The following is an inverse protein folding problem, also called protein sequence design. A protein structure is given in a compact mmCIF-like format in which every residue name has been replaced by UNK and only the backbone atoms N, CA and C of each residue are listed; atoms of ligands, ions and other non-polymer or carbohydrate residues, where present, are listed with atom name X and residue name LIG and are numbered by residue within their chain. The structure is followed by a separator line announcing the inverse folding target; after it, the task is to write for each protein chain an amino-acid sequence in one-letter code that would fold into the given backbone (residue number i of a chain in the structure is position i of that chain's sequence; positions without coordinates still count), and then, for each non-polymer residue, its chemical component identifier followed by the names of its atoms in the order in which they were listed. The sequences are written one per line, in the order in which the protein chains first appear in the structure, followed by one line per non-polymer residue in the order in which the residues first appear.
data_IF_018877171281
#
_entry.id   IF_018877171281
#
_cell.length_a   1.000
_cell.length_b   1.000
_cell.length_c   1.000
_cell.angle_alpha   90.00
_cell.angle_beta   90.00
_cell.angle_gamma   90.00
#
_symmetry.space_group_name_H-M   'P 1'
#
loop_
_entity.id
_entity.type
_entity.pdbx_description
1 polymer ?
#
# COMPACT_ATOMS: atom_id res chain seq x y z
N UNK A 1 8.77 -1.94 11.55
CA UNK A 1 9.72 -2.88 10.25
C UNK A 1 9.46 -3.20 9.06
N UNK A 2 10.65 -3.08 8.28
CA UNK A 2 10.39 -3.62 6.53
C UNK A 2 11.75 -4.46 5.97
N UNK A 3 11.33 -5.58 5.60
CA UNK A 3 11.78 -6.31 4.93
C UNK A 3 11.89 -6.44 3.39
N UNK A 4 11.14 -5.53 2.84
CA UNK A 4 11.14 -5.75 1.13
C UNK A 4 11.78 -5.44 0.51
N UNK A 5 12.67 -4.32 1.14
CA UNK A 5 14.16 -4.27 0.42
C UNK A 5 13.85 -3.03 -0.78
N UNK A 6 12.81 -2.65 -1.53
CA UNK A 6 13.14 -1.24 -2.20
C UNK A 6 13.67 -0.42 -2.12
N UNK A 7 14.65 -0.31 -3.28
CA UNK A 7 15.80 0.31 -3.26
C UNK A 7 15.50 2.25 -3.56
N UNK A 8 13.95 2.51 -3.98
CA UNK A 8 13.42 3.88 -4.34
C UNK A 8 12.70 3.97 -2.71
N UNK A 9 12.40 3.03 -1.62
CA UNK A 9 12.12 3.76 -0.42
C UNK A 9 11.78 4.78 0.39
N UNK A 10 10.89 5.83 -0.21
CA UNK A 10 11.25 7.29 0.72
C UNK A 10 11.08 6.80 2.28
N UNK A 11 10.75 6.07 2.86
CA UNK A 11 10.61 5.59 4.21
C UNK A 11 11.65 4.69 4.95
N UNK A 12 12.84 4.78 4.54
CA UNK A 12 13.73 3.84 4.99
C UNK A 12 13.70 3.48 6.17
N UNK A 13 13.80 4.38 7.14
CA UNK A 13 13.64 4.30 8.36
C UNK A 13 12.93 3.61 9.20
N UNK A 14 11.66 3.28 8.58
CA UNK A 14 10.48 2.42 8.75
C UNK A 14 11.03 0.86 8.38
N UNK A 15 12.36 0.76 7.80
CA UNK A 15 12.75 -0.51 7.69
C UNK A 15 13.41 -1.63 9.46
N UNK A 16 14.04 -0.31 9.82
CA UNK A 16 14.40 -0.95 11.80
C UNK A 16 12.96 -1.01 12.41
N UNK A 17 13.20 -1.56 13.27
CA UNK A 17 12.05 -1.63 13.99
C UNK A 17 12.32 -1.20 15.26
N UNK A 18 12.98 -1.99 15.64
CA UNK A 18 13.72 -1.20 16.88
C UNK A 18 14.48 0.17 17.15
N UNK A 19 14.19 0.92 16.21
CA UNK A 19 14.39 2.65 15.99
C UNK A 19 13.04 3.29 16.27
N UNK A 20 11.66 2.55 16.40
CA UNK A 20 10.86 3.06 16.69
C UNK A 20 9.73 2.75 18.27
N UNK A 21 9.62 3.60 18.93
CA UNK A 21 8.78 2.59 20.36
C UNK A 21 7.68 2.16 20.39
N UNK A 22 7.51 1.03 20.80
CA UNK A 22 6.29 0.43 21.05
C UNK A 22 5.68 1.04 21.87
N UNK A 23 3.99 0.81 20.87
CA UNK A 23 3.24 1.12 21.43
C UNK A 23 2.06 0.45 21.65
N UNK A 24 0.97 0.79 22.65
CA UNK A 24 -0.27 -0.16 22.80
C UNK A 24 -1.31 -0.07 22.03
N UNK A 25 -1.96 -1.38 21.64
CA UNK A 25 -3.02 -1.09 21.01
C UNK A 25 -4.17 0.16 21.28
N UNK A 26 -4.33 0.24 22.68
CA UNK A 26 -5.34 1.46 23.16
C UNK A 26 -4.50 3.20 22.85
N UNK A 27 -3.20 2.82 23.25
CA UNK A 27 -2.55 4.19 22.51
C UNK A 27 -2.86 4.32 20.87
N UNK A 28 -2.98 3.50 20.22
CA UNK A 28 -3.00 3.43 18.87
C UNK A 28 -4.44 4.06 18.36
N UNK A 29 -5.25 3.27 19.42
CA UNK A 29 -6.89 3.52 19.11
C UNK A 29 -7.23 5.01 19.28
N UNK A 30 -6.86 5.51 20.50
CA UNK A 30 -6.89 6.72 21.24
C UNK A 30 -6.27 7.82 20.10
N UNK A 31 -5.39 7.38 19.64
CA UNK A 31 -4.50 8.52 18.09
C UNK A 31 -5.71 8.66 17.74
N UNK A 32 -6.25 7.41 16.96
CA UNK A 32 -7.30 7.40 15.63
C UNK A 32 -8.74 8.15 16.39
N UNK A 33 -9.16 7.87 16.80
CA UNK A 33 -10.25 8.55 17.55
C UNK A 33 -9.75 10.39 17.90
N UNK A 34 -8.93 10.89 18.08
CA UNK A 34 -8.63 11.83 17.86
C UNK A 34 -8.28 12.87 16.87
N UNK A 35 -7.57 11.84 16.05
CA UNK A 35 -7.85 12.68 14.52
C UNK A 35 -9.09 12.61 14.46
N UNK A 36 -10.11 12.29 14.81
CA UNK A 36 -11.73 13.09 13.97
C UNK A 36 -11.68 12.46 12.60
N UNK A 37 -10.90 11.59 11.84
CA UNK A 37 -11.21 10.77 10.63
C UNK A 37 -12.40 9.31 10.77
N UNK A 38 -13.03 9.32 10.04
CA UNK A 38 -13.70 7.68 10.19
C UNK A 38 -13.10 6.78 9.96
N UNK A 39 -12.00 7.17 8.45
CA UNK A 39 -10.89 6.38 8.30
C UNK A 39 -9.65 6.13 8.60
N UNK A 40 -9.08 4.97 9.36
CA UNK A 40 -7.59 4.51 9.77
C UNK A 40 -6.79 3.99 8.77
N UNK A 41 -5.87 4.29 7.92
CA UNK A 41 -4.96 3.64 7.36
C UNK A 41 -3.57 3.10 8.05
N UNK A 42 -3.56 1.60 7.96
CA UNK A 42 -2.77 0.97 8.33
C UNK A 42 -1.31 0.90 7.47
N UNK A 43 -0.30 1.36 7.88
CA UNK A 43 0.74 1.65 6.65
C UNK A 43 2.04 1.41 7.57
N UNK A 44 3.54 1.80 6.76
CA UNK A 44 4.57 1.98 7.62
C UNK A 44 5.51 1.70 6.59
N UNK A 45 6.27 0.12 7.44
CA UNK A 45 7.03 -0.30 6.65
C UNK A 45 6.54 -1.49 5.96
N UNK A 46 6.38 -2.52 6.34
CA UNK A 46 5.18 -3.96 5.83
C UNK A 46 4.45 -4.29 6.92
N UNK A 47 3.38 -3.84 6.80
CA UNK A 47 2.44 -4.13 7.75
C UNK A 47 1.91 -5.51 8.08
N UNK A 48 1.72 -6.39 7.21
CA UNK A 48 1.98 -7.70 6.82
C UNK A 48 2.75 -8.31 7.80
N UNK A 49 3.69 -8.12 8.08
CA UNK A 49 5.36 -8.46 9.12
C UNK A 49 4.23 -9.16 10.29
N UNK A 50 3.04 -7.80 11.09
CA UNK A 50 2.75 -8.10 12.23
C UNK A 50 1.19 -8.62 12.03
N UNK A 51 0.90 -9.35 12.85
CA UNK A 51 -0.32 -10.07 13.26
C UNK A 51 -1.29 -8.21 14.19
N UNK A 52 -2.29 -7.93 13.41
CA UNK A 52 -2.70 -7.11 12.73
C UNK A 52 -4.60 -6.70 13.51
N UNK A 53 -4.86 -8.70 13.99
CA UNK A 53 -6.20 -9.13 14.53
C UNK A 53 -6.36 -8.03 15.56
N UNK A 54 -5.83 -7.82 16.26
CA UNK A 54 -6.62 -7.39 17.97
C UNK A 54 -6.71 -5.71 17.43
N UNK A 55 -5.31 -5.31 16.65
CA UNK A 55 -5.55 -3.46 16.62
C UNK A 55 -6.76 -3.40 15.65
N UNK A 56 -6.77 -4.10 14.31
CA UNK A 56 -7.71 -3.69 13.49
C UNK A 56 -9.21 -4.05 13.94
N UNK A 57 -9.40 -5.44 14.84
CA UNK A 57 -10.81 -5.24 15.63
C UNK A 57 -11.35 -4.43 16.38
N UNK A 58 -10.27 -3.93 17.12
CA UNK A 58 -10.35 -2.55 18.31
C UNK A 58 -11.00 -2.20 17.58
N UNK A 59 -10.16 -1.22 16.49
CA UNK A 59 -10.46 -0.01 15.80
C UNK A 59 -11.68 -0.24 15.17
N UNK A 60 -12.07 -1.26 14.73
CA UNK A 60 -13.97 -1.33 13.92
C UNK A 60 -14.98 -1.51 15.27
N UNK A 61 -14.53 -1.68 16.27
CA UNK A 61 -15.35 -1.70 17.71
C UNK A 61 -15.54 -0.42 17.64
N UNK A 62 -14.54 0.18 17.80
CA UNK A 62 -14.77 1.92 17.91
C UNK A 62 -15.41 2.64 17.00
N UNK A 63 -15.93 1.91 15.75
CA UNK A 63 -16.81 2.53 14.73
C UNK A 63 -15.96 3.35 13.84
N UNK A 64 -14.85 2.76 13.42
CA UNK A 64 -13.39 3.17 12.38
C UNK A 64 -13.80 2.28 11.21
N UNK A 65 -13.60 2.63 10.15
CA UNK A 65 -13.00 1.56 8.87
C UNK A 65 -11.56 1.70 8.93
N UNK A 66 -11.33 0.48 8.78
CA UNK A 66 -9.61 0.11 8.65
C UNK A 66 -9.53 -0.49 7.20
N UNK A 67 -8.38 0.76 6.84
CA UNK A 67 -7.31 0.55 5.06
C UNK A 67 -6.16 -0.55 5.61
N UNK A 68 -5.33 -0.84 4.98
CA UNK A 68 -4.37 -1.42 4.77
C UNK A 68 -3.51 -1.06 3.41
N UNK A 69 -2.28 -0.49 3.24
CA UNK A 69 -1.66 -0.34 2.39
C UNK A 69 -0.17 -1.35 2.85
N UNK A 70 -0.25 -2.36 1.74
CA UNK A 70 0.77 -3.47 2.02
C UNK A 70 1.54 -3.82 0.86
N UNK A 71 2.31 -4.49 0.63
CA UNK A 71 3.40 -4.80 -0.34
C UNK A 71 2.77 -6.52 -0.62
N UNK A 72 1.80 -6.86 0.45
CA UNK A 72 1.17 -8.11 0.63
C UNK A 72 2.21 -9.70 0.26
N UNK A 73 3.27 -9.20 0.89
CA UNK A 73 4.14 -10.15 0.90
C UNK A 73 4.25 -11.48 2.31
N UNK A 74 3.34 -10.80 2.67
CA UNK A 74 3.37 -12.31 4.27
C UNK A 74 1.97 -11.93 4.29
N UNK A 75 1.06 -13.15 4.92
CA UNK A 75 -0.12 -13.68 4.89
C UNK A 75 -0.84 -12.36 6.04
N UNK A 76 -2.20 -11.73 5.58
CA UNK A 76 -2.91 -10.66 6.03
C UNK A 76 -3.20 -10.97 7.60
N UNK A 77 -3.10 -10.72 8.67
CA UNK A 77 -3.40 -11.24 9.93
C UNK A 77 -4.58 -9.96 10.41
N UNK A 78 -5.66 -10.03 10.16
CA UNK A 78 -6.72 -8.46 10.34
C UNK A 78 -8.02 -8.63 10.11
N UNK A 79 -8.70 -7.69 10.33
CA UNK A 79 -10.24 -7.36 9.80
C UNK A 79 -9.93 -6.17 9.14
N UNK A 80 -9.98 -5.92 7.67
CA UNK A 80 -9.50 -4.63 6.78
C UNK A 80 -10.98 -4.76 5.81
N UNK A 81 -11.37 -3.27 6.18
CA UNK A 81 -12.48 -3.01 5.29
C UNK A 81 -12.01 -2.04 3.56
N UNK A 82 -10.58 -2.48 3.51
CA UNK A 82 -9.77 -1.77 2.32
C UNK A 82 -8.82 -2.28 2.11
N UNK A 83 -8.45 -2.69 1.29
CA UNK A 83 -7.12 -3.41 1.39
C UNK A 83 -6.03 -2.98 -0.10
N UNK A 84 -5.44 -2.14 -0.24
CA UNK A 84 -4.69 -1.64 -0.97
C UNK A 84 -3.52 -1.93 -1.05
N UNK A 85 -3.33 -3.26 -2.28
CA UNK A 85 -1.98 -3.54 -2.27
C UNK A 85 -1.37 -3.34 -3.33
N UNK A 86 -0.04 -2.96 -2.91
CA UNK A 86 1.19 -2.55 -3.71
C UNK A 86 1.88 -3.39 -4.19
N UNK A 87 2.20 -3.91 -5.26
CA UNK A 87 3.29 -4.79 -4.92
C UNK A 87 4.58 -4.78 -5.48
N UNK A 88 5.70 -5.37 -4.88
CA UNK A 88 6.58 -5.09 -5.33
C UNK A 88 8.05 -6.33 -6.18
N UNK A 89 8.36 -5.82 -7.01
CA UNK A 89 9.43 -6.95 -8.10
C UNK A 89 10.52 -7.56 -6.97
N UNK A 90 10.95 -7.02 -5.54
CA UNK A 90 12.06 -7.41 -4.38
C UNK A 90 11.26 -8.28 -3.92
N UNK A 91 10.42 -8.50 -3.46
CA UNK A 91 9.50 -9.71 -3.02
C UNK A 91 8.29 -9.56 -3.94
N UNK A 92 8.00 -10.78 -4.39
CA UNK A 92 6.27 -10.91 -4.71
C UNK A 92 5.14 -11.21 -3.96
N UNK A 93 4.37 -10.39 -4.29
CA UNK A 93 2.93 -10.82 -3.17
C UNK A 93 2.78 -12.09 -3.49
N UNK A 94 1.65 -12.69 -2.08
CA UNK A 94 1.18 -13.84 -2.16
C UNK A 94 -0.12 -13.88 -2.62
N UNK A 95 -0.47 -15.02 -3.68
CA UNK A 95 -1.52 -15.03 -3.86
C UNK A 95 -2.92 -14.73 -3.42
N UNK A 96 -3.03 -15.35 -2.21
CA UNK A 96 -3.90 -15.00 -1.24
C UNK A 96 -3.97 -13.65 -1.13
N UNK A 97 -2.96 -12.57 -1.27
CA UNK A 97 -3.30 -11.58 -0.59
C UNK A 97 -4.02 -10.47 -2.00
N UNK A 98 -3.35 -11.26 -3.17
CA UNK A 98 -3.96 -10.54 -4.67
C UNK A 98 -5.67 -11.01 -4.36
N UNK A 99 -5.59 -12.00 -4.39
CA UNK A 99 -7.19 -12.40 -4.11
C UNK A 99 -8.08 -11.51 -3.26
N UNK A 100 -7.82 -11.08 -2.53
CA UNK A 100 -8.52 -9.84 -1.57
C UNK A 100 -8.44 -8.76 -1.36
N UNK A 101 -7.59 -8.08 -2.65
CA UNK A 101 -6.87 -6.46 -2.94
C UNK A 101 -8.33 -5.77 -3.44
N UNK A 102 -8.91 -4.60 -3.08
CA UNK A 102 -9.89 -3.60 -3.35
C UNK A 102 -9.02 -2.91 -4.38
N UNK A 103 -7.56 -2.60 -4.01
CA UNK A 103 -6.90 -1.92 -4.97
C UNK A 103 -5.64 -2.51 -5.16
N UNK A 104 -5.09 -2.51 -6.58
CA UNK A 104 -3.88 -3.12 -6.92
C UNK A 104 -2.57 -1.71 -7.21
N UNK A 105 -2.31 -1.09 -6.59
CA UNK A 105 -1.41 -0.04 -7.12
C UNK A 105 0.25 -0.51 -7.38
N UNK A 106 0.51 0.03 -8.41
CA UNK A 106 2.26 -0.42 -9.16
C UNK A 106 2.58 0.46 -9.17
N UNK A 107 3.76 0.82 -8.17
CA UNK A 107 4.90 2.08 -8.33
C UNK A 107 5.72 1.28 -9.46
N UNK A 108 5.67 2.42 -10.71
CA UNK A 108 7.21 2.27 -11.40
C UNK A 108 7.84 3.36 -10.94
N UNK A 109 9.13 2.60 -11.25
CA UNK A 109 10.48 3.09 -11.00
C UNK A 109 10.89 2.70 -12.44
N UNK A 110 10.70 2.01 -13.01
CA UNK A 110 11.57 1.30 -14.18
C UNK A 110 10.25 0.99 -14.88
N UNK A 111 10.97 0.62 -16.44
CA UNK A 111 9.87 0.72 -17.35
C UNK A 111 9.28 -1.33 -17.45
N UNK A 112 10.15 -2.01 -16.92
CA UNK A 112 9.65 -3.01 -16.48
C UNK A 112 9.08 -3.58 -15.69
N UNK A 113 8.41 -2.55 -14.54
CA UNK A 113 7.62 -3.02 -13.14
C UNK A 113 6.15 -3.01 -13.91
N UNK A 114 5.80 -2.29 -14.53
CA UNK A 114 4.41 -2.55 -14.95
C UNK A 114 4.17 -3.76 -15.90
N UNK A 115 5.12 -4.01 -16.91
CA UNK A 115 4.89 -5.28 -17.67
C UNK A 115 5.17 -6.74 -16.51
N UNK A 116 5.77 -6.66 -15.04
CA UNK A 116 5.96 -7.73 -14.39
C UNK A 116 4.91 -7.56 -13.30
N UNK A 117 3.90 -6.76 -12.84
CA UNK A 117 2.93 -6.24 -12.25
C UNK A 117 1.59 -6.93 -13.14
N UNK A 118 1.69 -6.85 -14.13
CA UNK A 118 0.90 -7.63 -15.23
C UNK A 118 0.64 -8.89 -14.98
N UNK A 119 1.53 -9.61 -14.52
CA UNK A 119 1.70 -11.21 -14.86
C UNK A 119 0.49 -11.55 -13.72
N UNK A 120 -0.10 -10.75 -12.27
CA UNK A 120 -0.95 -10.97 -11.21
C UNK A 120 -2.19 -10.61 -11.82
N UNK A 121 -2.74 -10.09 -12.61
CA UNK A 121 -3.72 -9.37 -13.01
C UNK A 121 -5.23 -10.93 -13.21
N UNK A 122 -4.61 -12.09 -13.09
CA UNK A 122 -6.04 -12.87 -13.09
C UNK A 122 -6.04 -13.57 -11.80
N UNK A 123 -4.73 -12.85 -10.90
CA UNK A 123 -5.36 -13.34 -9.76
C UNK A 123 -6.04 -12.36 -8.67
N UNK A 124 -6.26 -11.13 -9.21
CA UNK A 124 -7.04 -10.20 -8.29
C UNK A 124 -8.40 -10.57 -8.95
N UNK A 125 -9.30 -9.93 -8.20
CA UNK A 125 -10.59 -9.90 -8.08
C UNK A 125 -11.24 -9.15 -9.25
N UNK A 126 -12.28 -9.29 -9.51
CA UNK A 126 -12.53 -8.76 -10.76
C UNK A 126 -12.93 -7.19 -10.87
N UNK A 127 -13.40 -6.67 -9.57
CA UNK A 127 -13.95 -5.32 -9.62
C UNK A 127 -12.21 -4.65 -8.43
N UNK A 128 -11.40 -5.62 -8.48
CA UNK A 128 -9.99 -4.82 -7.93
C UNK A 128 -10.12 -3.53 -8.76
N UNK A 129 -9.55 -2.37 -8.11
CA UNK A 129 -9.33 -1.01 -8.80
C UNK A 129 -7.84 -1.55 -9.39
N UNK A 130 -7.65 -1.14 -10.46
CA UNK A 130 -5.95 -0.61 -10.93
C UNK A 130 -5.49 0.66 -11.16
N UNK A 131 -4.51 0.78 -10.23
CA UNK A 131 -3.38 1.90 -10.35
C UNK A 131 -2.38 2.02 -10.97
N UNK A 132 -1.55 3.11 -11.35
CA UNK A 132 -0.55 2.60 -11.71
C UNK A 132 -0.12 4.44 -11.09
N UNK A 133 1.06 4.32 -10.33
CA UNK A 133 1.85 5.28 -10.48
C UNK A 133 3.18 5.26 -10.38
N UNK A 134 3.71 6.45 -11.11
CA UNK A 134 4.97 7.04 -10.89
C UNK A 134 5.86 7.19 -9.87
N UNK A 135 6.85 6.38 -9.85
CA UNK A 135 7.75 6.74 -8.34
C UNK A 135 8.45 8.22 -8.84
N UNK A 136 8.77 8.68 -7.32
CA UNK A 136 8.92 10.06 -7.13
C UNK A 136 10.11 10.57 -8.29
N UNK A 137 11.23 9.67 -7.76
CA UNK A 137 12.50 11.01 -8.23
C UNK A 137 12.43 10.24 -10.05
N UNK A 138 11.57 9.28 -10.46
CA UNK A 138 11.68 9.19 -11.78
C UNK A 138 10.02 9.80 -12.62
N UNK A 139 9.59 10.53 -11.66
CA UNK A 139 7.86 10.83 -12.64
C UNK A 139 8.46 11.63 -13.86
N UNK A 140 8.92 12.16 -13.96
CA UNK A 140 9.12 12.91 -14.84
C UNK A 140 9.06 12.13 -16.24
N UNK A 141 10.18 10.91 -15.92
CA UNK A 141 11.25 10.05 -16.86
C UNK A 141 9.35 8.77 -17.43
N UNK A 142 8.88 8.09 -16.17
CA UNK A 142 7.97 7.74 -16.46
C UNK A 142 6.30 7.78 -16.62
N UNK A 143 6.69 9.08 -16.75
CA UNK A 143 4.92 9.51 -16.78
C UNK A 143 4.76 9.58 -18.11
N UNK A 144 5.38 9.86 -18.87
CA UNK A 144 4.89 10.28 -20.89
C UNK A 144 4.66 8.83 -20.72
N UNK A 145 5.09 7.43 -20.77
CA UNK A 145 5.10 6.09 -20.46
C UNK A 145 3.63 5.55 -20.01
N UNK A 146 3.42 6.04 -18.70
CA UNK A 146 2.65 5.60 -18.20
C UNK A 146 0.97 6.09 -19.06
N UNK A 147 1.00 7.89 -19.30
CA UNK A 147 -0.14 8.33 -19.59
C UNK A 147 -0.20 7.71 -21.67
N UNK A 148 0.34 6.77 -22.06
CA UNK A 148 0.05 6.38 -23.46
C UNK A 148 -0.51 4.75 -22.20
N UNK A 149 0.07 4.33 -22.15
CA UNK A 149 -0.50 3.38 -20.83
C UNK A 149 -1.74 3.34 -21.07
N UNK A 150 -2.13 3.92 -20.20
CA UNK A 150 -3.68 4.67 -20.21
C UNK A 150 -4.98 4.67 -20.63
N UNK A 151 -3.79 5.46 -21.91
CA UNK A 151 -4.94 5.99 -23.06
C UNK A 151 -5.41 4.18 -23.83
N UNK A 152 -4.63 3.92 -23.52
CA UNK A 152 -4.41 2.24 -24.51
C UNK A 152 -5.49 1.19 -23.57
N UNK A 153 -5.36 1.36 -21.95
CA UNK A 153 -5.87 0.43 -20.83
C UNK A 153 -6.93 1.47 -20.03
N UNK A 154 -8.41 1.85 -20.33
CA UNK A 154 -8.70 2.71 -19.49
C UNK A 154 -9.52 2.17 -18.33
N UNK A 155 -8.82 0.44 -17.93
CA UNK A 155 -9.55 0.34 -16.65
C UNK A 155 -8.15 0.63 -15.39
N UNK A 156 -7.36 1.11 -15.90
CA UNK A 156 -6.28 1.97 -15.43
C UNK A 156 -6.56 3.38 -15.14
N UNK A 157 -6.32 3.77 -13.97
CA UNK A 157 -6.26 5.02 -13.29
C UNK A 157 -4.69 5.45 -12.58
N UNK A 158 -4.35 6.86 -13.27
CA UNK A 158 -2.99 7.15 -12.62
C UNK A 158 -3.41 7.69 -10.94
N UNK A 159 -2.63 7.36 -10.16
CA UNK A 159 -2.05 7.37 -8.40
C UNK A 159 -0.89 8.55 -8.48
N UNK A 160 -1.16 9.71 -7.85
CA UNK A 160 -0.24 10.68 -8.06
C UNK A 160 -0.24 10.75 -5.88
N UNK A 161 1.45 11.02 -5.69
CA UNK A 161 2.06 11.09 -4.43
C UNK A 161 1.36 12.92 -4.06
N UNK A 162 0.09 12.98 -3.99
CA UNK A 162 -0.30 14.16 -3.92
C UNK A 162 0.44 15.15 -3.06
N UNK A 163 0.96 14.63 -1.83
CA UNK A 163 1.07 15.24 -0.62
C UNK A 163 2.62 15.74 -0.71
N UNK A 164 3.29 14.73 -1.83
CA UNK A 164 4.60 15.61 -2.46
C UNK A 164 4.62 16.88 -3.19
N UNK A 165 3.44 16.78 -3.88
CA UNK A 165 3.28 18.04 -4.93
C UNK A 165 2.61 18.97 -3.73
N UNK A 166 2.00 19.05 -3.21
CA UNK A 166 1.54 19.75 -2.14
C UNK A 166 2.80 20.23 -0.92
N UNK A 167 3.62 19.58 -0.83
CA UNK A 167 4.59 19.92 0.30
C UNK A 167 3.82 20.18 1.40
N UNK A 168 3.35 18.66 1.53
CA UNK A 168 2.48 18.14 2.99
C UNK A 168 3.84 16.96 3.27
N UNK A 169 4.01 16.89 4.56
CA UNK A 169 4.45 15.71 5.21
C UNK A 169 4.01 14.54 5.00
#
# INVERSE_FOLDING_TARGET
GCDVGCVWCDVKASWDAEKHPLRSVDELIQDALRSGSPNIVITGGEPSLYDLTELSKQLRAAGLQVWLETAGVYPLRGEFDWICLSPKKFKAPLPECLSVANEFKVVVYHPSDLPWALGFLDQLHQDCLLYVQPEWDKRLSVTPHLLRYLQENPRWTLSLQTHKYLDIP
#
